data_IF_294935307322
#
_entry.id   IF_294935307322
#
_cell.length_a   1.000
_cell.length_b   1.000
_cell.length_c   1.000
_cell.angle_alpha   90.00
_cell.angle_beta   90.00
_cell.angle_gamma   90.00
#
_symmetry.space_group_name_H-M   'P 1'
#
loop_
_entity.id
_entity.type
_entity.pdbx_description
1 polymer ?
#
# COMPACT_ATOMS: atom_id res chain seq x y z
N UNK A 1 24.18 13.53 6.20
CA UNK A 1 23.33 13.16 7.26
C UNK A 1 22.01 13.29 6.33
N UNK A 2 21.27 13.01 5.33
CA UNK A 2 20.73 12.96 4.76
C UNK A 2 19.42 12.10 4.39
N UNK A 3 19.25 11.17 5.21
CA UNK A 3 18.72 9.95 4.92
C UNK A 3 17.55 9.42 5.77
N UNK A 4 17.13 10.58 6.35
CA UNK A 4 15.49 10.27 6.74
C UNK A 4 14.15 11.38 6.11
N UNK A 5 13.37 11.02 5.81
CA UNK A 5 12.30 12.10 5.17
C UNK A 5 11.92 13.18 6.52
N UNK A 6 11.62 14.42 6.07
CA UNK A 6 11.35 15.27 6.94
C UNK A 6 10.20 15.07 7.95
N UNK A 7 9.16 14.01 7.23
CA UNK A 7 7.98 13.85 7.97
C UNK A 7 8.04 13.35 9.01
N UNK A 8 9.40 12.44 9.17
CA UNK A 8 9.65 11.63 9.96
C UNK A 8 10.22 12.11 11.06
N UNK A 9 11.21 13.24 11.12
CA UNK A 9 11.47 14.28 12.30
C UNK A 9 10.68 15.15 12.72
N UNK A 10 9.33 15.68 12.00
CA UNK A 10 8.70 16.20 12.81
C UNK A 10 7.26 15.87 13.41
N UNK A 11 6.92 14.75 12.94
CA UNK A 11 5.48 13.60 13.64
C UNK A 11 6.45 12.24 14.02
N UNK A 12 7.50 12.32 13.50
CA UNK A 12 7.55 10.21 14.02
C UNK A 12 7.10 9.89 12.51
N UNK A 13 6.99 8.17 12.61
CA UNK A 13 6.62 7.38 11.71
C UNK A 13 5.61 6.74 12.48
N UNK A 14 4.83 6.56 11.64
CA UNK A 14 3.17 5.56 11.85
C UNK A 14 3.72 4.14 12.15
N UNK A 15 3.65 3.51 13.19
CA UNK A 15 3.70 1.88 13.57
C UNK A 15 2.63 0.94 11.96
N UNK A 16 3.81 -0.42 12.43
CA UNK A 16 2.57 -1.31 11.38
C UNK A 16 1.22 -1.34 11.75
N UNK A 17 0.83 -1.49 12.93
CA UNK A 17 -0.47 -1.34 13.05
C UNK A 17 -1.55 -0.31 12.87
N UNK A 18 -1.10 0.89 12.85
CA UNK A 18 -1.72 1.99 12.76
C UNK A 18 -1.53 1.69 10.93
N UNK A 19 -0.84 1.74 9.95
CA UNK A 19 -0.93 1.74 8.83
C UNK A 19 -2.40 0.06 8.27
N UNK A 20 -2.27 -0.88 9.46
CA UNK A 20 -3.14 -1.76 9.25
C UNK A 20 -4.48 -1.21 9.42
N UNK A 21 -5.16 -0.47 10.24
CA UNK A 21 -5.82 0.05 10.70
C UNK A 21 -6.45 0.77 9.89
N UNK A 22 -5.49 1.50 9.57
CA UNK A 22 -5.89 3.00 8.39
C UNK A 22 -6.66 2.18 7.21
N UNK A 23 -5.40 1.19 6.99
CA UNK A 23 -5.55 0.33 5.08
C UNK A 23 -7.14 -0.17 5.02
N UNK A 24 -7.81 -0.14 6.30
CA UNK A 24 -9.12 -0.96 6.39
C UNK A 24 -10.00 -0.08 6.08
N UNK A 25 -9.89 1.61 6.43
CA UNK A 25 -10.62 2.33 5.83
C UNK A 25 -10.95 2.87 4.17
N UNK A 26 -9.25 2.63 3.82
CA UNK A 26 -8.78 3.36 2.68
C UNK A 26 -9.39 1.96 1.56
N UNK A 27 -9.28 0.72 1.98
CA UNK A 27 -10.01 -0.17 0.85
C UNK A 27 -11.42 0.10 1.05
N UNK A 28 -12.26 0.09 2.25
CA UNK A 28 -13.37 0.76 1.87
C UNK A 28 -14.09 1.91 1.36
N UNK A 29 -13.35 2.93 1.17
CA UNK A 29 -13.54 4.26 0.32
C UNK A 29 -13.19 4.05 -1.01
N UNK A 30 -12.11 3.10 -1.27
CA UNK A 30 -11.45 2.87 -2.46
C UNK A 30 -12.39 2.20 -3.42
N UNK A 31 -12.95 0.84 -2.84
CA UNK A 31 -14.20 0.20 -3.36
C UNK A 31 -15.23 0.95 -3.64
N UNK A 32 -15.87 2.23 -3.18
CA UNK A 32 -17.16 2.71 -3.14
C UNK A 32 -16.49 3.63 -4.44
N UNK A 33 -15.38 3.99 -4.82
CA UNK A 33 -14.95 4.85 -6.07
C UNK A 33 -14.66 4.38 -6.94
N UNK A 34 -14.79 3.04 -7.24
CA UNK A 34 -13.45 2.26 -8.13
C UNK A 34 -14.12 2.08 -9.62
N UNK A 35 -15.21 3.09 -9.48
CA UNK A 35 -15.52 3.16 -11.13
C UNK A 35 -15.44 4.61 -11.52
N UNK A 36 -14.88 5.37 -10.47
CA UNK A 36 -14.82 6.89 -10.64
C UNK A 36 -13.45 7.38 -11.27
N UNK A 37 -13.38 8.36 -12.23
CA UNK A 37 -12.29 8.93 -12.63
C UNK A 37 -11.62 9.55 -11.87
N UNK A 38 -9.93 10.48 -11.72
CA UNK A 38 -9.47 11.04 -10.91
C UNK A 38 -9.94 12.39 -10.70
N UNK A 39 -10.51 13.41 -11.99
CA UNK A 39 -11.04 14.44 -11.94
C UNK A 39 -12.47 14.51 -11.46
N UNK A 40 -12.71 13.52 -10.24
CA UNK A 40 -14.66 13.74 -10.23
C UNK A 40 -15.44 12.65 -11.60
N UNK A 41 -16.69 12.93 -10.76
CA UNK A 41 -17.97 12.41 -11.74
C UNK A 41 -19.10 13.09 -11.69
N UNK A 42 -20.00 12.74 -12.22
CA UNK A 42 -21.07 13.48 -12.64
C UNK A 42 -22.09 12.82 -11.29
N UNK A 43 -22.98 13.54 -10.48
CA UNK A 43 -23.49 13.15 -9.12
C UNK A 43 -24.14 11.35 -9.68
N UNK A 44 -24.79 11.24 -11.13
CA UNK A 44 -25.51 10.15 -11.14
C UNK A 44 -24.61 8.58 -10.93
N UNK A 45 -23.26 9.29 -11.70
CA UNK A 45 -22.17 8.47 -11.50
C UNK A 45 -21.41 8.00 -10.32
N UNK A 46 -21.41 8.95 -9.94
CA UNK A 46 -21.25 8.86 -8.19
C UNK A 46 -22.05 7.79 -7.56
N UNK A 47 -23.41 8.18 -7.44
CA UNK A 47 -24.43 7.44 -6.73
C UNK A 47 -24.61 6.17 -7.49
N UNK A 48 -24.26 5.61 -8.74
CA UNK A 48 -23.98 4.53 -9.40
C UNK A 48 -23.00 3.65 -8.85
N UNK A 49 -21.81 4.12 -9.01
CA UNK A 49 -20.42 3.71 -8.14
C UNK A 49 -20.74 3.52 -6.69
N UNK A 50 -21.44 4.50 -6.00
CA UNK A 50 -21.67 3.64 -4.67
C UNK A 50 -22.78 2.48 -4.33
N UNK A 51 -24.01 2.61 -5.30
CA UNK A 51 -24.17 1.06 -5.53
C UNK A 51 -24.01 -0.25 -5.54
N UNK A 52 -23.47 -0.33 -6.98
CA UNK A 52 -22.18 -1.37 -7.25
C UNK A 52 -21.84 -1.64 -6.18
N UNK A 53 -20.85 -0.91 -4.98
CA UNK A 53 -19.91 -1.02 -4.52
C UNK A 53 -20.85 -1.95 -2.88
N UNK A 54 -22.32 -1.93 -3.10
CA UNK A 54 -22.72 -2.83 -2.03
C UNK A 54 -23.25 -4.16 -2.53
N UNK A 55 -23.15 -4.41 -3.53
CA UNK A 55 -23.39 -5.76 -4.49
C UNK A 55 -22.24 -6.36 -4.84
N UNK A 56 -21.10 -5.86 -4.66
CA UNK A 56 -20.24 -6.95 -5.57
C UNK A 56 -19.86 -8.04 -3.68
N UNK A 57 -19.74 -8.64 -3.91
CA UNK A 57 -19.44 -10.62 -3.62
C UNK A 57 -18.29 -10.16 -4.26
N UNK A 58 -17.29 -10.42 -3.52
CA UNK A 58 -15.46 -10.39 -3.32
C UNK A 58 -15.01 -11.77 -3.28
N UNK A 59 -15.11 -12.70 -4.32
CA UNK A 59 -14.88 -13.72 -4.18
C UNK A 59 -13.60 -14.14 -3.55
N UNK A 60 -13.13 -14.90 -2.30
CA UNK A 60 -12.08 -15.06 -2.00
C UNK A 60 -10.88 -15.75 -3.20
N UNK A 61 -10.51 -15.28 -3.81
CA UNK A 61 -9.71 -15.85 -4.82
C UNK A 61 -8.50 -16.38 -4.30
N UNK A 62 -7.85 -17.40 -4.05
CA UNK A 62 -6.78 -17.46 -3.48
C UNK A 62 -5.67 -16.69 -4.80
N UNK A 63 -4.68 -16.00 -3.97
CA UNK A 63 -3.32 -15.31 -5.15
C UNK A 63 -2.93 -16.68 -5.53
N UNK A 64 -2.33 -16.71 -7.04
CA UNK A 64 -1.84 -17.89 -7.89
C UNK A 64 -0.47 -17.97 -7.38
N UNK A 65 -0.13 -19.22 -7.49
CA UNK A 65 1.41 -19.65 -7.19
C UNK A 65 2.59 -18.82 -7.73
N UNK A 66 2.13 -18.44 -9.15
CA UNK A 66 3.03 -17.36 -9.53
C UNK A 66 3.70 -16.32 -9.33
N UNK A 67 2.13 -15.17 -8.93
CA UNK A 67 1.88 -14.21 -7.93
C UNK A 67 3.21 -14.25 -6.45
N UNK A 68 3.06 -15.61 -5.98
CA UNK A 68 3.86 -15.70 -4.62
C UNK A 68 4.94 -16.07 -5.06
N UNK A 69 5.92 -16.50 -6.23
CA UNK A 69 6.90 -16.94 -6.96
C UNK A 69 7.43 -15.53 -7.20
N UNK A 70 6.84 -14.26 -7.13
CA UNK A 70 6.87 -13.21 -7.69
C UNK A 70 7.30 -12.40 -8.98
N UNK A 71 6.66 -13.79 -9.69
CA UNK A 71 6.45 -13.87 -11.57
C UNK A 71 6.42 -12.42 -12.40
N UNK A 72 6.54 -11.96 -13.07
CA UNK A 72 5.76 -11.08 -13.99
C UNK A 72 4.66 -10.95 -13.81
N UNK A 73 3.77 -9.78 -13.23
CA UNK A 73 2.53 -9.39 -13.18
C UNK A 73 2.05 -8.65 -14.37
N UNK A 74 1.02 -8.96 -15.40
CA UNK A 74 0.07 -7.89 -16.15
C UNK A 74 -0.50 -6.97 -15.87
N UNK A 75 -0.33 -5.91 -15.25
CA UNK A 75 -1.06 -4.91 -14.51
C UNK A 75 -2.85 -4.32 -15.01
N UNK A 76 -2.71 -4.64 -15.87
CA UNK A 76 -3.85 -4.21 -17.10
C UNK A 76 -4.65 -4.82 -16.62
N UNK A 77 -4.41 -5.93 -16.28
CA UNK A 77 -5.78 -7.57 -15.91
C UNK A 77 -6.52 -7.13 -14.52
N UNK A 78 -6.06 -6.46 -13.82
CA UNK A 78 -6.32 -6.26 -12.70
C UNK A 78 -7.29 -5.02 -12.61
N UNK A 79 -8.73 -5.16 -12.15
CA UNK A 79 -9.66 -4.14 -11.81
C UNK A 79 -9.10 -3.74 -10.20
N UNK A 80 -9.89 -2.59 -9.72
CA UNK A 80 -9.96 -2.02 -8.18
C UNK A 80 -10.08 -2.81 -7.11
N UNK A 81 -10.69 -4.14 -7.22
CA UNK A 81 -11.09 -4.73 -6.33
C UNK A 81 -10.33 -5.98 -6.33
N UNK A 82 -9.76 -6.28 -7.55
CA UNK A 82 -8.64 -7.27 -7.63
C UNK A 82 -7.01 -7.13 -7.25
N UNK A 83 -7.13 -5.45 -6.89
CA UNK A 83 -6.24 -4.99 -6.44
C UNK A 83 -5.99 -4.54 -4.78
N UNK A 84 -7.15 -4.15 -4.64
CA UNK A 84 -7.84 -4.52 -3.66
C UNK A 84 -7.43 -5.33 -2.58
N UNK A 85 -7.97 -6.60 -3.03
CA UNK A 85 -7.68 -7.69 -2.49
C UNK A 85 -6.20 -8.16 -1.87
N UNK A 86 -5.05 -7.90 -3.33
CA UNK A 86 -3.88 -8.68 -3.09
C UNK A 86 -3.40 -7.68 -2.26
N UNK A 87 -3.27 -6.10 -2.13
CA UNK A 87 -2.97 -5.33 -1.34
C UNK A 87 -3.07 -5.78 0.13
N UNK A 88 -4.50 -6.28 0.29
CA UNK A 88 -5.06 -6.86 1.87
C UNK A 88 -4.14 -7.91 2.10
N UNK A 89 -4.65 -9.19 1.32
CA UNK A 89 -3.93 -10.56 1.37
C UNK A 89 -2.11 -10.19 1.78
N UNK A 90 -1.04 -8.80 1.23
CA UNK A 90 0.23 -9.27 1.60
C UNK A 90 0.43 -8.66 2.51
N UNK A 91 -0.68 -7.23 2.56
CA UNK A 91 -0.73 -6.76 4.02
C UNK A 91 -0.81 -7.52 5.20
N UNK A 92 -1.87 -8.10 5.31
CA UNK A 92 -2.19 -9.13 6.27
C UNK A 92 -1.18 -10.13 6.77
N UNK A 93 -0.16 -10.59 5.90
CA UNK A 93 1.20 -11.19 6.11
C UNK A 93 2.59 -10.48 6.71
N UNK A 94 2.50 -9.60 6.22
CA UNK A 94 3.49 -8.23 6.82
C UNK A 94 4.32 -8.06 5.26
N UNK A 95 3.75 -8.60 4.59
CA UNK A 95 4.87 -7.97 3.37
C UNK A 95 4.47 -7.02 2.64
N UNK A 96 4.86 -6.01 3.15
CA UNK A 96 4.47 -4.65 2.97
C UNK A 96 5.22 -4.30 1.58
N UNK A 97 6.12 -4.49 0.99
CA UNK A 97 6.61 -4.39 -0.34
C UNK A 97 5.45 -4.48 -1.58
N UNK A 98 5.23 -6.15 -1.76
CA UNK A 98 4.29 -6.65 -2.13
C UNK A 98 2.60 -5.75 -2.05
N UNK A 99 2.47 -4.92 -0.74
CA UNK A 99 1.11 -3.85 -0.25
C UNK A 99 1.45 -2.81 -1.32
N UNK A 100 2.45 -2.15 -1.13
CA UNK A 100 2.87 -1.13 -1.44
C UNK A 100 2.89 -1.70 -3.14
N UNK A 101 3.57 -2.38 -4.05
CA UNK A 101 3.65 -2.64 -5.31
C UNK A 101 1.77 -2.65 -5.42
N UNK A 102 1.51 -3.36 -5.30
CA UNK A 102 -0.43 -3.49 -5.87
C UNK A 102 -0.88 -2.49 -5.82
N UNK A 103 -1.02 -1.65 -4.53
CA UNK A 103 -1.49 -0.01 -4.17
C UNK A 103 -1.54 0.72 -5.22
N UNK A 104 0.15 0.73 -5.98
CA UNK A 104 0.49 1.54 -6.82
C UNK A 104 -0.18 1.07 -8.17
N UNK A 105 -0.83 0.21 -8.22
CA UNK A 105 -1.48 -0.26 -9.51
C UNK A 105 -3.12 0.37 -9.79
N UNK A 106 -3.42 1.23 -8.43
CA UNK A 106 -4.20 1.73 -8.34
C UNK A 106 -4.50 2.84 -9.28
N UNK A 107 -5.49 3.14 -10.28
CA UNK A 107 -6.01 4.35 -11.21
C UNK A 107 -7.45 5.31 -10.64
N UNK A 108 -7.28 6.06 -11.22
CA UNK A 108 -8.57 6.88 -10.83
C UNK A 108 -9.10 7.43 -9.62
N UNK A 109 -10.38 7.80 -9.16
CA UNK A 109 -10.49 8.14 -7.58
C UNK A 109 -9.75 7.06 -6.59
N UNK A 110 -9.70 5.81 -6.96
CA UNK A 110 -9.18 4.85 -5.64
C UNK A 110 -7.94 5.23 -5.61
N UNK A 111 -7.23 5.68 -6.22
CA UNK A 111 -5.39 6.27 -6.34
C UNK A 111 -5.59 7.21 -5.78
N UNK A 112 -6.55 8.31 -5.82
CA UNK A 112 -6.56 9.32 -5.01
C UNK A 112 -7.33 9.15 -3.61
N UNK A 113 -7.71 8.41 -3.02
CA UNK A 113 -8.22 8.49 -2.12
C UNK A 113 -6.69 7.12 -1.16
N UNK A 114 -6.73 6.41 -2.44
CA UNK A 114 -5.20 5.33 -1.48
C UNK A 114 -3.87 6.35 -1.43
N UNK A 115 -3.53 7.60 -1.87
CA UNK A 115 -2.40 8.07 -2.19
C UNK A 115 -1.84 8.87 -1.12
N UNK A 116 -2.35 9.22 0.38
CA UNK A 116 -2.07 9.73 0.99
C UNK A 116 -1.30 8.60 2.21
N UNK A 117 -2.10 7.17 2.22
CA UNK A 117 -1.96 5.44 3.08
C UNK A 117 -0.66 5.16 2.19
N UNK A 118 -1.04 5.11 0.74
CA UNK A 118 0.81 4.94 -0.23
C UNK A 118 2.09 5.97 0.59
N UNK A 119 1.78 7.01 0.57
CA UNK A 119 2.76 7.60 0.67
C UNK A 119 3.66 7.24 2.21
N UNK A 120 2.36 7.55 3.08
CA UNK A 120 2.79 6.84 4.53
C UNK A 120 3.35 5.43 4.91
N UNK A 121 3.20 4.60 4.27
CA UNK A 121 3.40 3.67 3.85
C UNK A 121 5.10 3.47 3.35
N UNK A 122 4.99 4.09 2.35
CA UNK A 122 6.47 4.43 1.43
C UNK A 122 8.02 5.11 2.47
N UNK A 123 6.88 6.18 3.56
CA UNK A 123 7.94 6.92 4.97
C UNK A 123 8.14 5.26 5.59
N UNK A 124 7.58 4.66 6.10
CA UNK A 124 7.81 3.88 7.04
C UNK A 124 8.68 2.55 6.36
N UNK A 125 8.84 2.59 5.05
CA UNK A 125 9.85 1.00 4.64
C UNK A 125 10.68 2.00 4.64
N UNK A 126 11.11 3.57 4.10
CA UNK A 126 12.54 4.20 3.66
C UNK A 126 12.91 4.46 4.78
N UNK A 127 11.70 4.42 6.46
CA UNK A 127 12.34 4.72 7.78
C UNK A 127 13.13 3.25 8.45
N UNK A 128 12.56 2.22 7.78
CA UNK A 128 12.95 1.06 8.14
C UNK A 128 14.55 0.52 7.49
N UNK A 129 14.60 1.01 6.27
CA UNK A 129 16.09 0.82 5.35
C UNK A 129 16.94 1.81 6.05
N UNK A 130 16.68 3.18 6.46
CA UNK A 130 17.91 3.86 6.77
C UNK A 130 18.24 3.09 8.34
N UNK A 131 17.36 2.72 8.93
CA UNK A 131 17.63 2.10 10.14
C UNK A 131 18.13 0.70 9.98
N UNK A 132 18.29 -0.36 9.15
CA UNK A 132 18.91 -1.03 9.21
C UNK A 132 20.19 -1.00 8.30
N UNK A 133 20.18 0.10 7.82
CA UNK A 133 21.59 0.37 7.12
C UNK A 133 22.78 0.92 8.33
N UNK A 134 21.99 1.90 9.12
CA UNK A 134 22.80 2.43 10.60
C UNK A 134 22.94 1.21 11.30
N UNK A 135 22.11 0.26 11.25
CA UNK A 135 22.62 -0.94 12.15
C UNK A 135 23.77 -1.50 11.49
N UNK A 136 24.07 -2.01 10.40
CA UNK A 136 24.73 -2.77 10.06
C UNK A 136 26.03 -1.82 9.96
N UNK A 137 26.27 -0.35 9.59
CA UNK A 137 27.25 0.48 9.50
C UNK A 137 27.83 0.35 11.19
N UNK A 138 26.87 0.72 12.11
CA UNK A 138 27.35 0.40 13.41
C UNK A 138 27.70 -1.19 13.89
N UNK A 139 27.60 -2.26 13.59
CA UNK A 139 28.28 -3.56 13.44
C UNK A 139 29.84 -3.82 13.31
N UNK A 140 29.47 -2.75 11.81
CA UNK A 140 30.78 -3.54 11.15
C UNK A 140 32.20 -2.35 11.65
N UNK A 141 31.82 -0.70 12.49
CA UNK A 141 32.71 -0.95 12.77
C UNK A 141 33.06 -0.74 14.42
N UNK A 142 31.84 -1.32 14.71
CA UNK A 142 32.59 -2.28 16.44
C UNK A 142 33.48 -3.22 16.09
N UNK A 143 32.91 -4.49 15.06
CA UNK A 143 34.18 -5.33 14.89
C UNK A 143 35.06 -4.85 14.40
N UNK A 144 35.45 -3.90 13.66
CA UNK A 144 36.58 -2.91 13.34
C UNK A 144 37.41 -2.14 14.36
N UNK A 145 36.84 -2.12 15.44
CA UNK A 145 37.49 -1.33 16.39
C UNK A 145 37.40 -2.66 17.31
N UNK A 146 37.14 -3.71 17.81
CA UNK A 146 37.38 -5.36 18.67
C UNK A 146 38.66 -5.97 18.27
N UNK A 147 38.91 -5.29 17.01
CA UNK A 147 40.26 -6.58 16.20
C UNK A 147 41.89 -5.25 16.30
#
# INVERSE_FOLDING_TARGET
MKSLPPEVTTRGVFNDIALRERFLNVERVAKRVAMLPEGGASLPLMLLSYLQSLFIITPANPIPAYELANEPIEPDKFNTFDILQRARYFLDRGDLYQTLKYMNLLKGAPKVVASDWIRELRIYLETLLAARALMAHASAAGLAYSA
#
